data_IF_773376520468
#
_entry.id   IF_773376520468
#
_cell.length_a   1.000
_cell.length_b   1.000
_cell.length_c   1.000
_cell.angle_alpha   90.00
_cell.angle_beta   90.00
_cell.angle_gamma   90.00
#
_symmetry.space_group_name_H-M   'P 1'
#
loop_
_entity.id
_entity.type
_entity.pdbx_description
1 polymer ?
#
# COMPACT_ATOMS: atom_id res chain seq x y z
N UNK A 1 34.96 -13.07 -21.72
CA UNK A 1 34.47 -12.49 -23.23
C UNK A 1 33.19 -12.99 -23.32
N UNK A 2 32.67 -12.10 -23.34
CA UNK A 2 30.84 -12.46 -23.71
C UNK A 2 30.48 -12.31 -25.10
N UNK A 3 29.47 -13.01 -25.44
CA UNK A 3 29.02 -13.38 -27.00
C UNK A 3 28.68 -11.96 -27.63
N UNK A 4 29.85 -11.46 -28.83
CA UNK A 4 29.28 -10.07 -28.87
C UNK A 4 27.55 -10.39 -29.83
N UNK A 5 27.02 -8.99 -29.90
CA UNK A 5 25.51 -9.05 -30.63
C UNK A 5 26.14 -9.03 -32.36
N UNK A 6 25.31 -10.23 -33.19
CA UNK A 6 25.35 -10.27 -34.36
C UNK A 6 24.72 -9.11 -34.87
N UNK A 7 24.85 -8.59 -36.26
CA UNK A 7 24.02 -7.59 -37.27
C UNK A 7 22.46 -8.31 -37.06
N UNK A 8 22.28 -9.46 -37.23
CA UNK A 8 20.73 -9.73 -37.87
C UNK A 8 20.20 -9.99 -36.84
N UNK A 9 20.49 -10.40 -35.14
CA UNK A 9 20.37 -9.50 -33.65
C UNK A 9 19.69 -8.55 -33.52
N UNK A 10 20.73 -7.53 -33.99
CA UNK A 10 20.53 -6.07 -34.13
C UNK A 10 18.99 -5.61 -34.45
N UNK A 11 19.30 -6.63 -35.66
CA UNK A 11 18.19 -5.53 -36.80
C UNK A 11 16.31 -6.24 -36.17
N UNK A 12 16.60 -7.46 -35.88
CA UNK A 12 15.56 -8.49 -35.45
C UNK A 12 15.25 -7.45 -34.07
N UNK A 13 16.11 -7.18 -33.19
CA UNK A 13 15.66 -6.22 -31.80
C UNK A 13 14.97 -4.29 -32.48
N UNK A 14 15.36 -4.03 -33.48
CA UNK A 14 15.12 -2.72 -33.59
C UNK A 14 14.03 -3.19 -33.95
N UNK A 15 13.43 -4.09 -34.11
CA UNK A 15 11.71 -4.31 -35.25
C UNK A 15 11.04 -4.59 -33.94
N UNK A 16 11.71 -5.55 -33.19
CA UNK A 16 10.32 -6.21 -32.12
C UNK A 16 10.64 -5.63 -30.90
N UNK A 17 11.48 -4.72 -30.16
CA UNK A 17 11.83 -4.02 -28.72
C UNK A 17 10.70 -3.20 -28.75
N UNK A 18 9.91 -2.41 -29.66
CA UNK A 18 9.02 -1.13 -29.00
C UNK A 18 7.94 -2.49 -29.05
N UNK A 19 7.54 -3.31 -29.97
CA UNK A 19 5.97 -4.02 -29.36
C UNK A 19 6.31 -5.68 -28.85
N UNK A 20 6.88 -6.01 -28.61
CA UNK A 20 7.22 -7.39 -27.45
C UNK A 20 7.79 -7.29 -26.11
N UNK A 21 7.05 -8.04 -26.01
CA UNK A 21 7.38 -7.67 -23.72
C UNK A 21 8.54 -8.45 -23.88
N UNK A 22 9.47 -8.08 -22.86
CA UNK A 22 10.82 -8.50 -22.44
C UNK A 22 11.10 -10.11 -22.32
N UNK A 23 10.02 -11.03 -21.60
CA UNK A 23 9.59 -11.94 -21.88
C UNK A 23 10.03 -12.99 -23.10
N UNK A 24 9.21 -12.28 -23.93
CA UNK A 24 9.65 -13.29 -25.48
C UNK A 24 11.09 -12.50 -26.04
N UNK A 25 11.25 -11.33 -25.78
CA UNK A 25 12.85 -11.04 -26.03
C UNK A 25 13.73 -11.73 -25.44
N UNK A 26 13.67 -12.22 -24.35
CA UNK A 26 14.58 -13.48 -23.85
C UNK A 26 14.38 -14.77 -24.81
N UNK A 27 13.41 -15.45 -24.76
CA UNK A 27 13.84 -16.45 -25.58
C UNK A 27 13.81 -16.37 -26.90
N UNK A 28 14.06 -15.59 -27.37
CA UNK A 28 14.00 -15.22 -29.08
C UNK A 28 15.28 -15.07 -29.12
N UNK A 29 16.05 -14.16 -28.40
CA UNK A 29 17.81 -13.96 -28.43
C UNK A 29 18.48 -15.25 -27.36
N UNK A 30 17.64 -16.02 -26.61
CA UNK A 30 18.68 -16.92 -25.61
C UNK A 30 19.89 -16.00 -25.00
N UNK A 31 19.11 -14.73 -24.31
CA UNK A 31 19.77 -13.75 -23.95
C UNK A 31 19.29 -13.30 -22.28
N UNK A 32 20.25 -13.10 -21.80
CA UNK A 32 19.59 -12.40 -20.43
C UNK A 32 18.92 -11.00 -20.70
N UNK A 33 17.59 -10.30 -19.93
CA UNK A 33 17.12 -9.52 -20.18
C UNK A 33 17.79 -8.32 -19.99
N UNK A 34 18.38 -8.06 -19.25
CA UNK A 34 19.55 -6.83 -19.37
C UNK A 34 20.62 -7.13 -20.21
N UNK A 35 21.07 -7.95 -20.59
CA UNK A 35 21.60 -7.58 -22.12
C UNK A 35 21.10 -7.14 -23.15
N UNK A 36 20.21 -7.46 -22.96
CA UNK A 36 18.61 -6.78 -24.14
C UNK A 36 18.67 -5.83 -24.02
N UNK A 37 18.25 -4.95 -22.37
CA UNK A 37 18.36 -4.05 -22.25
C UNK A 37 19.33 -2.64 -22.41
N UNK A 38 20.41 -3.34 -22.06
CA UNK A 38 21.39 -2.20 -22.24
C UNK A 38 21.87 -2.41 -23.54
N UNK A 39 21.33 -3.15 -24.38
CA UNK A 39 21.72 -3.13 -26.06
C UNK A 39 20.89 -1.87 -26.67
N UNK A 40 19.92 -2.55 -26.29
CA UNK A 40 18.26 -1.31 -26.53
C UNK A 40 18.65 -0.13 -26.57
N UNK A 41 19.35 -0.01 -25.04
CA UNK A 41 20.03 1.98 -24.47
C UNK A 41 20.28 2.03 -25.32
N UNK A 42 22.07 1.34 -25.38
CA UNK A 42 23.16 1.73 -26.35
C UNK A 42 22.39 1.92 -28.13
N UNK A 43 21.06 1.17 -28.42
CA UNK A 43 20.50 1.78 -29.85
C UNK A 43 19.60 3.15 -29.35
N UNK A 44 19.05 3.78 -28.61
CA UNK A 44 18.22 4.43 -28.19
C UNK A 44 16.79 4.10 -28.62
N UNK A 45 16.74 2.93 -28.50
CA UNK A 45 15.52 2.20 -28.47
C UNK A 45 14.74 2.29 -27.44
N UNK A 46 13.50 2.70 -27.77
CA UNK A 46 11.77 2.69 -26.46
C UNK A 46 11.02 1.53 -27.08
N UNK A 47 10.28 1.24 -25.81
CA UNK A 47 9.31 0.26 -26.37
C UNK A 47 8.08 1.32 -26.51
N UNK A 48 7.25 1.36 -26.81
CA UNK A 48 6.14 1.55 -27.35
C UNK A 48 5.31 2.05 -25.94
N UNK A 49 4.65 3.48 -25.98
CA UNK A 49 4.37 3.89 -24.57
C UNK A 49 2.99 2.91 -24.31
N UNK A 50 3.08 2.81 -23.26
CA UNK A 50 1.95 2.26 -22.24
C UNK A 50 0.63 2.91 -23.16
N UNK A 51 -0.40 2.65 -23.44
CA UNK A 51 -1.41 3.24 -23.39
C UNK A 51 -2.36 3.14 -22.02
N UNK A 52 -2.01 4.89 -21.34
CA UNK A 52 -2.97 4.64 -20.18
C UNK A 52 -4.32 4.54 -20.28
N UNK A 53 -5.09 4.23 -19.58
CA UNK A 53 -6.50 4.50 -19.59
C UNK A 53 -6.93 5.86 -19.53
N UNK A 54 -7.10 6.43 -20.60
CA UNK A 54 -7.63 7.88 -19.85
C UNK A 54 -8.94 8.01 -19.77
N UNK A 55 -8.80 8.61 -18.11
CA UNK A 55 -10.30 8.49 -17.40
C UNK A 55 -11.38 10.00 -18.00
N UNK A 56 -12.00 9.49 -18.29
CA UNK A 56 -13.58 10.60 -19.29
C UNK A 56 -14.02 11.31 -17.45
N UNK A 57 -14.69 11.87 -18.23
CA UNK A 57 -15.52 12.50 -16.56
C UNK A 57 -16.44 11.70 -16.20
N UNK A 58 -17.51 10.98 -17.04
CA UNK A 58 -18.48 10.08 -16.64
C UNK A 58 -18.07 8.82 -16.05
N UNK A 59 -16.74 8.48 -16.02
CA UNK A 59 -15.76 7.48 -15.87
C UNK A 59 -15.67 7.86 -14.12
N UNK A 60 -15.45 8.92 -13.82
CA UNK A 60 -14.88 9.15 -12.96
C UNK A 60 -16.41 9.24 -11.55
N UNK A 61 -16.99 10.17 -12.32
CA UNK A 61 -18.39 10.15 -11.75
C UNK A 61 -19.11 8.71 -11.07
N UNK A 62 -19.33 7.38 -11.93
CA UNK A 62 -19.48 6.40 -11.47
C UNK A 62 -19.01 5.74 -10.65
N UNK A 63 -17.57 6.42 -10.61
CA UNK A 63 -16.68 6.08 -9.39
C UNK A 63 -16.62 6.10 -8.27
N UNK A 64 -17.20 7.83 -8.36
CA UNK A 64 -17.64 8.01 -6.61
C UNK A 64 -19.03 7.79 -6.42
N UNK A 65 -19.67 7.49 -7.26
CA UNK A 65 -21.07 6.88 -7.16
C UNK A 65 -21.11 5.27 -6.79
N UNK A 66 -20.80 4.90 -7.18
CA UNK A 66 -20.93 3.23 -7.19
C UNK A 66 -19.63 2.42 -6.12
N UNK A 67 -18.27 3.47 -6.54
CA UNK A 67 -17.51 2.77 -4.92
C UNK A 67 -17.63 2.31 -4.16
N UNK A 68 -18.29 3.53 -2.93
CA UNK A 68 -18.77 2.95 -1.44
C UNK A 68 -18.97 1.58 -1.80
N UNK A 69 -20.14 1.40 -2.41
CA UNK A 69 -20.75 -0.13 -2.19
C UNK A 69 -20.74 -1.15 -2.64
N UNK A 70 -20.49 -0.94 -4.44
CA UNK A 70 -19.84 -2.50 -5.06
C UNK A 70 -18.83 -3.04 -4.99
N UNK A 71 -18.61 -3.95 -5.75
CA UNK A 71 -17.00 -4.46 -5.80
C UNK A 71 -16.13 -3.82 -6.90
N UNK A 72 -14.63 -3.56 -6.54
CA UNK A 72 -14.05 -2.92 -7.59
C UNK A 72 -13.97 -3.62 -9.14
N UNK A 73 -14.05 -4.91 -9.07
CA UNK A 73 -14.17 -6.03 -10.14
C UNK A 73 -15.12 -6.05 -10.73
N UNK A 74 -16.46 -5.14 -10.00
CA UNK A 74 -17.60 -4.73 -11.38
C UNK A 74 -17.31 -3.85 -12.18
N UNK A 75 -16.87 -2.63 -11.54
CA UNK A 75 -16.49 -1.71 -11.91
C UNK A 75 -15.43 -1.28 -13.17
N UNK A 76 -14.40 -2.28 -13.02
CA UNK A 76 -13.73 -3.10 -13.70
C UNK A 76 -13.97 -3.04 -14.90
N UNK A 77 -14.94 -4.29 -15.20
CA UNK A 77 -15.14 -4.69 -16.10
C UNK A 77 -16.06 -4.06 -17.01
N UNK A 78 -17.23 -2.78 -16.08
CA UNK A 78 -17.76 -2.24 -16.72
C UNK A 78 -16.55 -1.00 -17.64
N UNK A 79 -16.08 -0.32 -17.04
CA UNK A 79 -14.95 0.71 -17.81
C UNK A 79 -14.05 0.11 -18.42
N UNK A 80 -13.95 -1.36 -18.52
CA UNK A 80 -12.81 -2.09 -19.60
C UNK A 80 -11.16 -2.06 -19.04
N UNK A 81 -11.31 -1.31 -17.54
CA UNK A 81 -9.70 -1.58 -16.75
C UNK A 81 -8.77 -2.01 -15.84
N UNK A 82 -8.08 -2.82 -15.82
CA UNK A 82 -7.48 -3.76 -14.38
C UNK A 82 -8.04 -2.95 -13.45
N UNK A 83 -8.50 -3.62 -12.21
CA UNK A 83 -8.99 -3.59 -10.66
C UNK A 83 -8.28 -2.92 -10.06
N UNK A 84 -6.61 -2.87 -10.75
CA UNK A 84 -5.49 -1.92 -9.92
C UNK A 84 -5.82 -0.50 -10.17
N UNK A 85 -6.19 -0.46 -11.50
CA UNK A 85 -6.61 1.16 -11.84
C UNK A 85 -7.45 2.13 -10.98
N UNK A 86 -8.62 1.10 -10.84
CA UNK A 86 -9.46 1.35 -9.71
C UNK A 86 -9.28 2.04 -8.57
N UNK A 87 -8.81 0.78 -7.93
CA UNK A 87 -7.75 1.27 -6.38
C UNK A 87 -6.89 2.34 -6.33
N UNK A 88 -6.23 2.70 -7.54
CA UNK A 88 -5.52 3.65 -7.74
C UNK A 88 -6.13 4.59 -8.18
N UNK A 89 -7.40 5.02 -8.36
CA UNK A 89 -7.95 6.16 -8.60
C UNK A 89 -8.83 6.45 -7.43
N UNK A 90 -9.59 5.26 -6.52
CA UNK A 90 -10.26 5.80 -5.90
C UNK A 90 -9.22 6.54 -4.25
N UNK A 91 -8.44 5.73 -4.24
CA UNK A 91 -7.17 6.51 -3.32
C UNK A 91 -6.89 7.89 -3.97
N UNK A 92 -6.73 8.09 -5.16
CA UNK A 92 -6.07 9.18 -5.51
C UNK A 92 -7.42 10.66 -4.85
N UNK A 93 -8.51 10.08 -5.01
CA UNK A 93 -10.20 10.51 -4.78
C UNK A 93 -10.14 10.78 -3.17
N UNK A 94 -9.73 9.59 -2.17
CA UNK A 94 -9.69 9.87 -1.13
C UNK A 94 -11.10 8.91 -0.57
N UNK A 95 -11.62 8.12 -1.64
CA UNK A 95 -13.14 7.45 -1.77
C UNK A 95 -12.82 6.33 -1.21
N UNK A 96 -13.44 6.11 0.25
CA UNK A 96 -13.59 4.43 0.74
C UNK A 96 -14.57 4.04 0.85
N UNK A 97 -14.86 2.51 0.70
CA UNK A 97 -15.71 1.67 1.09
C UNK A 97 -16.76 1.60 2.35
N UNK A 98 -18.19 1.65 1.96
CA UNK A 98 -19.34 2.10 2.97
C UNK A 98 -18.86 0.89 4.06
N UNK A 99 -19.72 1.29 5.45
CA UNK A 99 -19.76 0.29 6.53
C UNK A 99 -20.64 -0.57 5.83
N UNK A 100 -21.85 -0.85 5.16
CA UNK A 100 -22.68 -1.60 4.71
C UNK A 100 -22.00 -2.62 3.51
N UNK A 101 -21.03 -1.94 2.80
CA UNK A 101 -19.92 -2.88 2.08
C UNK A 101 -18.98 -3.79 2.42
N UNK A 102 -18.59 -3.49 4.17
CA UNK A 102 -17.77 -4.45 5.04
C UNK A 102 -18.61 -5.71 5.94
N UNK A 103 -19.71 -4.80 5.54
CA UNK A 103 -20.90 -5.73 6.63
C UNK A 103 -21.37 -7.11 5.79
N UNK A 104 -21.35 -6.68 4.69
CA UNK A 104 -21.72 -7.72 3.70
C UNK A 104 -20.54 -9.09 3.78
N UNK A 105 -21.17 -10.15 3.47
CA UNK A 105 -20.16 -11.54 3.80
C UNK A 105 -19.61 -11.74 2.51
N UNK A 106 -20.05 -11.41 1.27
CA UNK A 106 -19.57 -11.21 -0.01
C UNK A 106 -18.42 -10.41 -0.86
N UNK A 107 -18.47 -9.57 0.20
CA UNK A 107 -17.04 -8.61 -0.32
C UNK A 107 -16.10 -8.92 -0.76
N UNK A 108 -15.44 -10.58 0.10
CA UNK A 108 -14.30 -11.23 -0.34
C UNK A 108 -13.13 -11.53 0.46
N UNK A 109 -13.99 -10.78 2.11
CA UNK A 109 -13.68 -11.16 3.16
C UNK A 109 -13.72 -12.36 3.26
N UNK A 110 -12.24 -13.23 3.94
CA UNK A 110 -12.20 -14.55 4.61
C UNK A 110 -13.50 -14.41 5.42
N UNK A 111 -14.72 -15.03 5.28
CA UNK A 111 -15.28 -15.94 6.48
C UNK A 111 -15.17 -17.10 6.84
N UNK A 112 -15.66 -17.43 8.09
CA UNK A 112 -15.45 -18.63 9.08
C UNK A 112 -15.61 -19.67 7.96
N UNK A 113 -16.32 -20.06 7.68
CA UNK A 113 -16.73 -21.14 6.55
C UNK A 113 -15.05 -21.17 5.68
N UNK A 114 -15.28 -19.89 4.45
CA UNK A 114 -14.77 -20.08 3.15
C UNK A 114 -12.84 -20.03 3.57
N UNK A 115 -12.97 -19.50 4.93
CA UNK A 115 -11.44 -19.33 5.06
C UNK A 115 -10.67 -20.78 5.57
N UNK A 116 -12.32 -21.77 5.97
CA UNK A 116 -11.84 -22.74 7.06
C UNK A 116 -10.78 -24.09 6.06
N UNK A 117 -10.53 -24.11 5.02
CA UNK A 117 -9.68 -24.95 4.23
C UNK A 117 -7.99 -24.74 4.81
N UNK A 118 -7.87 -23.36 4.61
CA UNK A 118 -6.61 -22.71 4.92
C UNK A 118 -6.35 -22.37 6.38
N UNK A 119 -6.68 -22.60 7.32
CA UNK A 119 -7.07 -22.38 8.63
C UNK A 119 -6.01 -23.43 8.97
N UNK A 120 -5.06 -22.88 10.30
CA UNK A 120 -4.52 -23.68 10.65
C UNK A 120 -5.54 -24.39 11.94
N UNK A 121 -5.18 -25.85 11.79
CA UNK A 121 -5.82 -26.74 12.45
C UNK A 121 -5.51 -26.91 14.23
N UNK A 122 -5.89 -26.77 15.26
CA UNK A 122 -5.36 -26.88 16.53
C UNK A 122 -4.45 -28.43 16.87
N UNK A 123 -3.72 -28.26 17.46
CA UNK A 123 -2.38 -29.58 17.34
C UNK A 123 -1.59 -29.43 16.05
N UNK A 124 -1.94 -28.48 15.26
CA UNK A 124 -0.87 -28.26 13.71
C UNK A 124 0.59 -28.34 14.38
N UNK A 125 1.46 -29.25 13.65
CA UNK A 125 3.23 -28.63 14.12
C UNK A 125 3.62 -28.39 12.93
N UNK A 126 3.66 -26.93 13.16
CA UNK A 126 5.04 -26.11 12.21
C UNK A 126 6.34 -26.63 12.55
N UNK A 127 6.83 -27.03 10.83
CA UNK A 127 8.00 -27.29 10.27
C UNK A 127 9.27 -26.86 11.11
N UNK A 128 9.11 -25.74 11.93
CA UNK A 128 10.21 -25.04 12.41
C UNK A 128 10.40 -24.76 14.18
N UNK A 129 9.31 -25.76 14.72
CA UNK A 129 9.30 -26.14 15.96
C UNK A 129 10.00 -27.09 16.40
N UNK A 130 11.02 -26.50 17.24
CA UNK A 130 11.48 -27.26 17.81
C UNK A 130 13.28 -27.08 17.35
N UNK A 131 13.18 -26.35 15.84
CA UNK A 131 14.34 -26.44 15.50
C UNK A 131 14.69 -24.89 16.03
N UNK A 132 16.52 -24.53 16.26
CA UNK A 132 17.37 -23.37 16.44
C UNK A 132 17.54 -22.60 15.26
N UNK A 133 17.26 -21.59 15.48
CA UNK A 133 17.39 -21.03 14.13
C UNK A 133 18.92 -20.83 13.99
N UNK A 134 19.18 -20.54 12.52
CA UNK A 134 20.52 -20.88 11.85
C UNK A 134 21.49 -19.30 12.25
N UNK A 135 22.61 -19.38 12.75
CA UNK A 135 23.25 -18.37 13.14
C UNK A 135 23.34 -17.30 11.84
N UNK A 136 22.92 -17.36 10.19
CA UNK A 136 22.31 -16.81 8.98
C UNK A 136 21.47 -16.20 9.39
N UNK A 137 20.44 -16.94 10.11
CA UNK A 137 18.85 -16.69 10.11
C UNK A 137 18.63 -15.06 10.66
N UNK A 138 19.52 -15.51 11.57
CA UNK A 138 19.36 -14.28 13.03
C UNK A 138 19.62 -12.67 12.42
N UNK A 139 19.92 -12.35 10.89
CA UNK A 139 19.26 -10.90 10.60
C UNK A 139 17.82 -10.68 11.21
N UNK A 140 17.86 -9.37 12.27
CA UNK A 140 16.63 -8.79 12.53
C UNK A 140 14.79 -8.72 11.96
N UNK A 141 15.26 -9.33 10.75
CA UNK A 141 14.41 -9.36 9.63
C UNK A 141 13.54 -10.48 9.53
N UNK A 142 14.46 -11.91 10.06
CA UNK A 142 14.24 -13.35 9.99
C UNK A 142 14.06 -13.78 11.12
N UNK A 143 14.71 -13.72 12.17
CA UNK A 143 14.45 -13.70 13.50
C UNK A 143 12.83 -13.50 14.22
N UNK A 144 12.14 -14.71 13.64
CA UNK A 144 10.48 -14.75 13.96
C UNK A 144 11.16 -15.97 15.15
N UNK A 145 11.27 -15.43 16.68
CA UNK A 145 11.08 -16.99 17.56
C UNK A 145 10.34 -18.01 17.23
N UNK A 146 11.03 -19.09 17.91
CA UNK A 146 10.57 -20.62 17.25
C UNK A 146 8.88 -20.78 17.90
N UNK A 147 8.03 -20.61 17.48
CA UNK A 147 7.05 -20.68 18.16
C UNK A 147 6.71 -21.69 19.44
N UNK A 148 7.13 -21.34 20.84
CA UNK A 148 6.82 -22.09 21.68
C UNK A 148 5.86 -22.71 21.58
N UNK A 149 5.84 -24.25 22.35
CA UNK A 149 4.79 -24.68 22.81
C UNK A 149 3.10 -23.82 23.59
N UNK A 150 2.64 -23.70 23.48
CA UNK A 150 1.30 -22.83 23.92
C UNK A 150 1.16 -23.88 25.60
N UNK A 151 1.77 -22.67 26.58
CA UNK A 151 1.44 -23.84 27.53
C UNK A 151 0.34 -22.99 27.87
N UNK A 152 -0.69 -23.89 28.17
CA UNK A 152 -1.87 -22.75 28.46
C UNK A 152 -1.66 -22.54 30.26
N UNK A 153 -1.38 -21.99 30.71
CA UNK A 153 -1.84 -21.63 31.89
C UNK A 153 -3.51 -21.52 32.60
N UNK A 154 -3.12 -22.40 33.45
CA UNK A 154 -4.59 -22.41 34.39
C UNK A 154 -4.32 -21.48 35.23
N UNK A 155 -5.50 -20.69 34.80
CA UNK A 155 -6.05 -19.32 35.56
C UNK A 155 -6.62 -20.13 36.65
N UNK A 156 -5.90 -19.98 37.63
CA UNK A 156 -6.55 -20.12 38.66
C UNK A 156 -7.07 -18.82 39.28
N UNK A 157 -8.37 -19.30 39.43
CA UNK A 157 -9.68 -17.99 40.00
C UNK A 157 -8.79 -17.30 40.98
N UNK A 158 -8.81 -16.37 40.74
CA UNK A 158 -8.25 -15.40 41.99
C UNK A 158 -9.85 -14.73 42.19
N UNK A 159 -11.09 -15.49 42.99
CA UNK A 159 -12.18 -14.40 43.30
C UNK A 159 -11.62 -13.27 43.82
N UNK A 160 -11.63 -12.50 43.29
CA UNK A 160 -11.85 -10.90 43.35
C UNK A 160 -13.11 -10.90 44.42
N UNK A 161 -13.28 -9.95 45.36
CA UNK A 161 -14.48 -9.63 46.00
C UNK A 161 -14.81 -8.66 45.42
N UNK A 162 -16.04 -8.60 45.31
CA UNK A 162 -16.18 -7.16 44.23
C UNK A 162 -17.34 -6.35 45.39
N UNK A 163 -16.04 -5.35 45.93
CA UNK A 163 -16.42 -4.19 46.76
C UNK A 163 -17.51 -3.58 45.96
N UNK A 164 -19.21 -3.51 46.12
CA UNK A 164 -19.73 -2.55 45.91
C UNK A 164 -19.25 -1.15 46.13
N UNK A 165 -19.43 -0.42 44.99
CA UNK A 165 -19.20 0.91 45.14
C UNK A 165 -20.91 1.42 44.79
N UNK A 166 -21.66 1.82 46.14
CA UNK A 166 -22.76 2.18 46.22
C UNK A 166 -22.89 3.61 45.43
N UNK A 167 -23.81 4.00 45.09
CA UNK A 167 -24.05 5.33 44.17
C UNK A 167 -24.08 6.31 45.02
N UNK A 168 -23.51 7.34 45.42
CA UNK A 168 -23.43 8.47 45.86
C UNK A 168 -23.32 9.48 45.19
N UNK A 169 -24.99 9.89 44.93
CA UNK A 169 -25.22 11.36 44.59
C UNK A 169 -24.12 12.74 43.89
N UNK A 170 -24.75 12.48 42.96
CA UNK A 170 -24.37 13.94 41.49
C UNK A 170 -25.34 15.00 42.63
N UNK A 171 -24.60 16.10 43.25
CA UNK A 171 -25.32 17.23 43.43
C UNK A 171 -25.32 18.25 42.32
N UNK A 172 -26.26 18.65 41.96
CA UNK A 172 -25.93 19.84 40.83
C UNK A 172 -25.90 21.15 41.82
N UNK A 173 -24.90 22.10 41.70
CA UNK A 173 -25.12 23.16 41.82
C UNK A 173 -24.91 23.88 40.88
N UNK A 174 -25.97 24.82 40.37
CA UNK A 174 -25.75 25.58 39.94
C UNK A 174 -25.67 27.16 40.57
N UNK A 175 -24.91 27.82 40.90
CA UNK A 175 -24.80 29.21 40.95
C UNK A 175 -24.26 30.26 39.16
N UNK A 176 -25.07 30.84 38.95
CA UNK A 176 -24.70 32.32 37.78
C UNK A 176 -23.77 33.45 38.64
N UNK A 177 -22.94 33.51 38.25
CA UNK A 177 -22.52 35.11 38.25
C UNK A 177 -22.69 35.79 36.86
N UNK A 178 -22.72 36.92 36.70
CA UNK A 178 -22.35 37.37 35.23
C UNK A 178 -21.26 38.36 35.11
N UNK A 179 -20.82 38.87 34.12
CA UNK A 179 -20.52 39.98 33.36
C UNK A 179 -18.98 40.79 33.90
N UNK A 180 -18.94 41.21 32.94
CA UNK A 180 -17.46 42.26 32.07
C UNK A 180 -16.24 41.61 32.58
N UNK A 181 -15.12 41.93 31.64
CA UNK A 181 -14.84 42.70 30.80
C UNK A 181 -13.74 42.52 29.80
N UNK A 182 -13.81 43.47 28.17
CA UNK A 182 -12.75 43.43 27.75
C UNK A 182 -11.26 43.00 27.62
N UNK A 183 -11.60 42.09 26.05
CA UNK A 183 -10.41 41.66 25.69
C UNK A 183 -10.57 41.70 24.20
N UNK A 184 -9.77 42.52 23.62
CA UNK A 184 -9.78 42.92 21.89
C UNK A 184 -9.43 41.94 21.32
N UNK A 185 -10.79 41.39 19.74
CA UNK A 185 -9.86 40.72 18.71
C UNK A 185 -8.78 41.43 17.89
N UNK A 186 -7.59 40.80 18.18
CA UNK A 186 -6.74 40.92 17.29
C UNK A 186 -6.35 39.69 16.17
N UNK A 187 -7.11 40.32 15.45
CA UNK A 187 -7.34 40.01 13.61
C UNK A 187 -5.96 40.11 13.08
N UNK A 188 -4.97 38.93 13.19
CA UNK A 188 -3.46 39.61 12.73
C UNK A 188 -3.42 38.48 11.21
N UNK A 189 -3.71 39.55 10.14
CA UNK A 189 -3.53 39.61 9.16
C UNK A 189 -2.25 39.13 8.49
N UNK A 190 -2.14 37.53 9.06
CA UNK A 190 -1.41 36.85 8.19
C UNK A 190 -1.32 35.65 8.43
N UNK A 191 -2.26 35.02 7.64
CA UNK A 191 -2.56 33.57 7.39
C UNK A 191 -1.46 32.69 7.12
N UNK A 192 -0.51 31.98 7.65
CA UNK A 192 0.17 31.28 7.08
C UNK A 192 0.70 30.42 7.98
N UNK A 193 0.13 28.91 8.18
CA UNK A 193 0.32 27.65 9.13
C UNK A 193 2.24 27.17 8.36
N UNK A 194 3.24 27.64 9.87
CA UNK A 194 4.47 26.97 8.74
C UNK A 194 4.26 25.18 8.76
N UNK A 195 4.45 24.92 6.96
CA UNK A 195 4.30 23.25 6.22
C UNK A 195 6.16 23.31 6.87
N UNK A 196 6.32 22.60 8.05
CA UNK A 196 7.51 21.96 7.69
C UNK A 196 8.07 20.84 7.06
N UNK A 197 8.59 21.45 5.80
CA UNK A 197 8.92 20.56 4.89
C UNK A 197 10.18 20.85 4.54
N UNK A 198 11.72 20.47 5.26
CA UNK A 198 13.16 20.41 4.99
C UNK A 198 12.90 19.65 3.54
N UNK A 199 13.72 20.70 2.66
CA UNK A 199 14.33 20.49 1.51
C UNK A 199 15.65 20.75 1.77
N UNK A 200 17.10 20.33 1.53
CA UNK A 200 17.60 20.82 1.36
C UNK A 200 18.56 21.41 -0.06
N UNK A 201 18.94 22.93 0.22
CA UNK A 201 19.48 23.56 -1.06
C UNK A 201 20.28 23.23 -1.43
N UNK A 202 19.96 23.17 -2.45
CA UNK A 202 20.48 22.86 -4.41
C UNK A 202 21.71 24.36 -4.14
N UNK A 203 22.79 23.89 -3.70
CA UNK A 203 23.46 25.11 -4.15
C UNK A 203 23.83 25.49 -5.70
N UNK A 204 23.62 26.07 -6.30
CA UNK A 204 23.61 26.87 -7.74
C UNK A 204 24.63 27.96 -7.53
N UNK A 205 25.92 27.47 -7.66
CA UNK A 205 27.30 27.89 -7.78
C UNK A 205 27.75 27.68 -9.49
N UNK A 206 27.51 28.98 -10.58
CA UNK A 206 27.72 29.40 -11.18
C UNK A 206 28.63 30.52 -10.92
N UNK A 207 29.75 29.66 -12.07
CA UNK A 207 31.22 30.45 -11.89
C UNK A 207 31.45 30.44 -13.18
N UNK A 208 31.75 31.68 -14.01
CA UNK A 208 31.60 32.38 -15.16
C UNK A 208 33.59 32.15 -15.53
N UNK A 209 34.08 31.59 -16.76
CA UNK A 209 35.46 32.09 -17.22
C UNK A 209 36.32 32.67 -17.24
N UNK A 210 37.34 32.24 -17.54
CA UNK A 210 38.51 32.55 -18.22
C UNK A 210 39.36 31.81 -19.10
N UNK A 211 39.27 32.90 -20.40
CA UNK A 211 40.20 32.21 -21.47
C UNK A 211 41.26 31.74 -21.39
#
# INVERSE_FOLDING_TARGET
MGNPWQDFEVEALIKLYPVEPSSTLEKLFLRSRESIKCKAQALGLRKHEKDYHAWTAGQLDLLRARYPDEKAAVLAAEIGVPVHAIYKKAYAFGLKKSAAFHANPDNGRLTAETGNPSRFKPGHTAWNKGKRASPWAASPRSSSPAIAPATRRKSTARSAARKSVTATSIARSATAASCTSAGAWCISSTGRPCTARYRPAICCTSWMATA
#
